data_IF_082318778003
#
_entry.id   IF_082318778003
#
_cell.length_a   1.000
_cell.length_b   1.000
_cell.length_c   1.000
_cell.angle_alpha   90.00
_cell.angle_beta   90.00
_cell.angle_gamma   90.00
#
_symmetry.space_group_name_H-M   'P 1'
#
loop_
_entity.id
_entity.type
_entity.pdbx_description
1 polymer ?
#
# COMPACT_ATOMS: atom_id res chain seq x y z
N UNK A 1 -19.73 19.69 -1.57
CA UNK A 1 -18.59 19.59 -1.78
C UNK A 1 -17.10 18.67 -2.22
N UNK A 2 -17.60 18.39 -3.92
CA UNK A 2 -16.40 17.31 -4.07
C UNK A 2 -15.27 17.72 -4.17
N UNK A 3 -14.50 17.09 -4.01
CA UNK A 3 -12.66 17.63 -3.92
C UNK A 3 -12.66 17.35 -5.18
N UNK A 4 -11.68 18.26 -5.72
CA UNK A 4 -11.09 18.25 -6.97
C UNK A 4 -10.59 17.34 -7.61
N UNK A 5 -10.64 16.73 -8.54
CA UNK A 5 -10.18 15.51 -9.10
C UNK A 5 -7.99 15.58 -9.03
N UNK A 6 -7.79 14.68 -9.02
CA UNK A 6 -6.04 14.30 -8.39
C UNK A 6 -5.49 14.89 -10.02
N UNK A 7 -4.49 16.20 -9.95
CA UNK A 7 -3.76 16.38 -10.53
C UNK A 7 -2.78 15.35 -10.81
N UNK A 8 -1.80 15.55 -12.40
CA UNK A 8 -1.18 14.67 -12.31
C UNK A 8 0.12 14.67 -11.57
N UNK A 9 0.74 15.72 -10.83
CA UNK A 9 1.66 15.82 -10.01
C UNK A 9 1.28 15.23 -8.54
N UNK A 10 0.18 15.33 -7.78
CA UNK A 10 -0.31 14.61 -7.18
C UNK A 10 -0.23 13.06 -7.13
N UNK A 11 -0.72 12.24 -8.44
CA UNK A 11 -0.32 11.18 -8.58
C UNK A 11 1.47 10.34 -8.69
N UNK A 12 2.01 11.59 -9.29
CA UNK A 12 3.28 11.49 -9.44
C UNK A 12 3.85 11.39 -8.29
N UNK A 13 3.42 12.14 -6.93
CA UNK A 13 3.93 12.43 -5.52
C UNK A 13 3.93 10.81 -5.33
N UNK A 14 3.03 10.54 -4.99
CA UNK A 14 1.98 9.15 -4.76
C UNK A 14 2.74 7.94 -4.82
N UNK A 15 3.48 8.01 -6.33
CA UNK A 15 3.99 7.35 -7.14
C UNK A 15 5.47 7.46 -6.25
N UNK A 16 6.10 7.94 -6.21
CA UNK A 16 7.66 8.43 -5.68
C UNK A 16 7.66 7.82 -4.07
N UNK A 17 6.70 8.17 -3.51
CA UNK A 17 6.67 7.73 -2.17
C UNK A 17 6.04 6.36 -1.97
N UNK A 18 5.40 5.77 -2.55
CA UNK A 18 5.11 3.92 -2.58
C UNK A 18 6.52 3.31 -3.38
N UNK A 19 7.32 4.52 -4.12
CA UNK A 19 8.91 3.51 -4.57
C UNK A 19 9.86 3.64 -3.78
N UNK A 20 9.73 4.97 -2.43
CA UNK A 20 10.89 5.08 -1.84
C UNK A 20 10.42 4.04 -0.61
N UNK A 21 9.11 4.01 -0.27
CA UNK A 21 9.05 2.80 1.15
C UNK A 21 9.04 1.30 1.03
N UNK A 22 9.07 1.34 -0.63
CA UNK A 22 9.73 -0.15 -1.34
C UNK A 22 11.25 -0.22 -1.16
N UNK A 23 11.75 0.79 -1.71
CA UNK A 23 13.03 0.76 -1.32
C UNK A 23 13.74 0.59 0.26
N UNK A 24 13.00 1.45 0.67
CA UNK A 24 13.08 1.39 2.25
C UNK A 24 13.27 0.38 3.14
N UNK A 25 12.10 -0.46 2.35
CA UNK A 25 11.94 -2.30 3.16
C UNK A 25 13.09 -3.11 2.64
N UNK A 26 14.08 -2.46 1.87
CA UNK A 26 15.03 -3.50 2.07
C UNK A 26 16.32 -3.26 2.05
N UNK A 27 16.08 -1.87 2.91
CA UNK A 27 17.63 -1.38 3.71
C UNK A 27 18.31 -2.18 4.69
N UNK A 28 19.46 -2.52 4.65
CA UNK A 28 20.12 -3.94 4.78
C UNK A 28 20.70 -3.09 6.63
N UNK A 29 20.33 -3.90 7.67
CA UNK A 29 19.99 -3.39 9.05
C UNK A 29 18.74 -3.12 9.78
N UNK A 30 17.85 -3.51 8.50
CA UNK A 30 16.53 -2.76 9.19
C UNK A 30 16.15 -4.22 10.22
N UNK A 31 15.51 -4.30 11.34
CA UNK A 31 14.60 -5.07 11.88
C UNK A 31 13.43 -5.69 10.66
N UNK A 32 12.51 -7.22 10.97
CA UNK A 32 11.91 -7.28 10.36
C UNK A 32 10.89 -6.54 10.54
N UNK A 33 10.86 -6.30 11.48
CA UNK A 33 8.96 -5.26 11.65
C UNK A 33 9.37 -3.57 10.91
N UNK A 34 10.86 -3.15 11.07
CA UNK A 34 11.14 -1.99 10.39
C UNK A 34 10.98 -2.30 8.43
N UNK A 35 11.39 -3.48 8.07
CA UNK A 35 10.99 -4.47 6.70
C UNK A 35 9.75 -4.04 6.71
N UNK A 36 8.71 -4.58 7.06
CA UNK A 36 7.63 -4.80 7.31
C UNK A 36 6.41 -3.41 6.91
N UNK A 37 6.93 -2.34 8.28
CA UNK A 37 6.32 -1.34 7.84
C UNK A 37 6.60 -0.59 6.76
N UNK A 38 7.64 -0.06 5.97
CA UNK A 38 8.22 0.13 5.09
C UNK A 38 7.37 -0.32 3.83
N UNK A 39 7.27 -1.96 4.11
CA UNK A 39 6.56 -2.35 2.66
C UNK A 39 5.08 -1.96 2.93
N UNK A 40 4.47 -2.03 4.06
CA UNK A 40 3.17 -1.61 4.32
C UNK A 40 2.61 -0.79 3.73
N UNK A 41 3.16 0.38 4.42
CA UNK A 41 3.91 2.02 4.06
C UNK A 41 3.18 2.15 2.26
N UNK A 42 4.10 1.46 1.55
CA UNK A 42 4.15 1.97 0.23
C UNK A 42 3.02 0.93 -0.60
N UNK A 43 2.04 -0.32 0.17
CA UNK A 43 0.92 -0.79 -0.42
C UNK A 43 0.11 0.24 0.31
N UNK A 44 0.24 0.89 1.15
CA UNK A 44 -0.83 1.92 1.43
C UNK A 44 -1.00 3.05 1.19
N UNK A 45 0.17 3.36 0.34
CA UNK A 45 0.17 5.03 -0.82
C UNK A 45 -0.48 4.40 -1.88
N UNK A 46 0.12 3.25 -2.30
CA UNK A 46 -0.36 2.59 -3.42
C UNK A 46 -2.05 2.53 -3.81
N UNK A 47 -2.56 2.03 -2.79
CA UNK A 47 -3.87 1.88 -2.49
C UNK A 47 -4.57 3.32 -2.58
N UNK A 48 -4.23 4.16 -1.64
CA UNK A 48 -4.52 5.52 -1.71
C UNK A 48 -4.33 6.06 -3.33
N UNK A 49 -3.37 5.83 -3.77
CA UNK A 49 -3.14 6.43 -4.95
C UNK A 49 -3.93 5.83 -5.76
N UNK A 50 -4.57 4.58 -6.38
CA UNK A 50 -5.31 4.05 -6.84
C UNK A 50 -6.99 4.71 -6.73
N UNK A 51 -7.46 4.88 -5.37
CA UNK A 51 -8.71 5.67 -5.32
C UNK A 51 -8.41 7.42 -5.68
N UNK A 52 -7.40 7.30 -5.31
CA UNK A 52 -7.09 9.17 -5.99
C UNK A 52 -7.28 8.86 -7.53
N UNK A 53 -6.67 8.32 -8.33
CA UNK A 53 -6.80 8.20 -9.60
C UNK A 53 -8.70 7.96 -10.02
N UNK A 54 -9.43 7.30 -9.69
CA UNK A 54 -10.92 7.67 -9.38
C UNK A 54 -11.56 8.01 -8.88
N UNK A 55 -10.76 9.63 -8.42
CA UNK A 55 -11.61 10.72 -7.90
C UNK A 55 -12.12 10.42 -6.28
N UNK A 56 -11.91 9.22 -5.48
CA UNK A 56 -11.84 9.30 -3.90
C UNK A 56 -10.93 9.38 -3.18
N UNK A 57 -11.69 9.70 -2.36
CA UNK A 57 -10.51 10.84 -0.89
C UNK A 57 -11.32 10.20 0.13
N UNK A 58 -10.01 9.62 1.22
CA UNK A 58 -10.08 8.74 2.42
C UNK A 58 -9.54 9.90 3.43
N UNK A 59 -10.12 10.28 4.41
CA UNK A 59 -9.39 11.05 5.62
C UNK A 59 -10.42 10.62 6.69
N UNK A 60 -9.50 11.20 7.66
CA UNK A 60 -9.42 10.90 9.80
C UNK A 60 -8.98 9.59 10.20
N UNK A 61 -9.92 9.09 11.21
CA UNK A 61 -9.71 7.90 12.00
C UNK A 61 -9.58 7.00 11.45
N UNK A 62 -8.48 5.81 11.41
CA UNK A 62 -8.96 4.10 10.66
C UNK A 62 -8.88 4.70 8.89
N UNK A 63 -8.29 5.38 8.50
CA UNK A 63 -8.03 6.19 6.95
C UNK A 63 -7.39 4.32 6.68
N UNK A 64 -6.23 4.05 6.88
CA UNK A 64 -5.87 2.70 6.48
C UNK A 64 -6.81 1.72 6.20
N UNK A 65 -7.75 1.31 7.19
CA UNK A 65 -9.07 0.72 7.27
C UNK A 65 -9.64 1.17 6.39
N UNK A 66 -10.03 1.58 6.22
CA UNK A 66 -11.19 2.29 5.17
C UNK A 66 -10.52 2.80 3.74
N UNK A 67 -9.31 2.62 3.69
CA UNK A 67 -8.91 2.76 2.13
C UNK A 67 -8.61 1.43 1.68
N UNK A 68 -8.43 0.43 2.25
CA UNK A 68 -8.36 -1.11 1.84
C UNK A 68 -10.17 -1.43 1.96
N UNK A 69 -10.80 -1.38 2.20
CA UNK A 69 -12.13 -1.49 2.25
C UNK A 69 -12.86 -0.58 0.82
N UNK A 70 -12.40 0.47 1.13
CA UNK A 70 -12.92 1.28 -0.52
C UNK A 70 -12.18 0.30 -1.74
N UNK A 71 -10.99 0.45 -1.55
CA UNK A 71 -10.05 -0.70 -2.21
C UNK A 71 -10.84 -1.76 -3.13
N UNK A 72 -10.76 -2.86 -2.19
CA UNK A 72 -12.10 -3.70 -2.46
C UNK A 72 -13.49 -3.67 -3.60
N UNK A 73 -14.10 -2.95 -3.12
CA UNK A 73 -15.62 -1.90 -3.67
C UNK A 73 -14.89 -1.81 -5.66
N UNK A 74 -14.05 -0.71 -5.70
CA UNK A 74 -13.51 -0.37 -6.88
C UNK A 74 -13.54 -0.99 -7.84
N UNK A 75 -13.50 -0.49 -8.90
CA UNK A 75 -13.13 -1.12 -10.42
C UNK A 75 -13.93 -2.44 -9.83
N UNK A 76 -15.54 -2.68 -9.83
CA UNK A 76 -16.07 -4.32 -10.00
C UNK A 76 -15.50 -4.91 -8.70
N UNK A 77 -14.61 -5.08 -8.09
CA UNK A 77 -13.79 -5.79 -7.25
C UNK A 77 -12.63 -6.17 -7.62
N UNK A 78 -11.77 -5.34 -8.44
CA UNK A 78 -10.53 -6.00 -8.78
C UNK A 78 -9.17 -6.06 -7.85
N UNK A 79 -9.56 -5.82 -6.96
CA UNK A 79 -8.38 -5.14 -6.00
C UNK A 79 -9.12 -5.95 -4.56
N UNK A 80 -9.81 -6.77 -4.64
CA UNK A 80 -10.79 -7.56 -3.25
C UNK A 80 -9.63 -8.30 -2.56
N UNK A 81 -9.06 -8.91 -3.35
CA UNK A 81 -7.80 -10.08 -2.63
C UNK A 81 -6.91 -9.54 -2.02
N UNK A 82 -6.28 -8.18 -2.72
CA UNK A 82 -5.27 -7.33 -2.57
C UNK A 82 -5.88 -6.30 -0.87
N UNK A 83 -6.54 -6.00 -1.14
CA UNK A 83 -7.60 -5.17 -0.47
C UNK A 83 -7.44 -6.16 1.11
N UNK A 84 -8.18 -7.47 1.09
CA UNK A 84 -8.55 -8.29 2.32
C UNK A 84 -6.84 -8.63 2.88
N UNK A 85 -6.05 -8.62 2.21
CA UNK A 85 -4.49 -9.10 2.04
C UNK A 85 -3.84 -8.41 2.66
N UNK A 86 -4.11 -7.11 2.90
CA UNK A 86 -3.42 -5.20 3.34
C UNK A 86 -4.25 -5.26 4.52
N UNK A 87 -5.58 -5.77 4.76
CA UNK A 87 -6.54 -5.67 5.68
C UNK A 87 -5.92 -6.72 6.83
N UNK A 88 -5.25 -7.81 6.91
CA UNK A 88 -4.62 -8.50 7.43
C UNK A 88 -3.38 -8.26 7.61
N UNK A 89 -2.50 -7.77 7.12
CA UNK A 89 -1.14 -6.73 7.16
C UNK A 89 -1.24 -5.29 8.14
N UNK A 90 -2.47 -4.90 8.11
CA UNK A 90 -2.85 -3.80 9.07
C UNK A 90 -2.58 -4.13 10.45
N UNK A 91 -3.35 -5.21 10.61
CA UNK A 91 -3.36 -5.66 12.37
C UNK A 91 -1.78 -6.33 12.58
N UNK A 92 -0.89 -6.96 11.96
CA UNK A 92 0.61 -7.04 12.20
C UNK A 92 1.32 -5.99 11.66
N UNK A 93 0.94 -5.22 11.20
CA UNK A 93 1.88 -3.68 11.56
C UNK A 93 1.16 -3.57 12.38
N UNK A 94 0.52 -2.67 13.36
CA UNK A 94 -0.24 -2.34 14.94
C UNK A 94 0.40 -3.29 15.59
N UNK A 95 0.20 -4.90 15.36
CA UNK A 95 1.29 -5.50 16.58
C UNK A 95 2.68 -5.08 16.68
N UNK A 96 3.28 -5.22 15.49
CA UNK A 96 4.83 -4.38 15.29
C UNK A 96 5.43 -3.31 16.29
N UNK A 97 4.46 -2.23 15.59
CA UNK A 97 4.48 -1.03 15.80
C UNK A 97 3.99 -0.68 17.64
N UNK A 98 3.20 -1.42 18.23
CA UNK A 98 2.69 -0.71 19.28
C UNK A 98 2.69 -1.82 20.37
N UNK A 99 2.44 -3.14 20.11
CA UNK A 99 1.93 -4.40 21.00
C UNK A 99 3.15 -5.06 21.60
N UNK A 100 4.04 -5.84 20.72
CA UNK A 100 5.17 -6.35 20.94
C UNK A 100 7.14 -6.17 19.77
N UNK A 101 7.67 -5.90 20.10
CA UNK A 101 9.42 -6.18 19.23
C UNK A 101 9.10 -7.86 18.56
N UNK A 102 9.20 -7.31 17.39
CA UNK A 102 9.62 -9.27 16.91
C UNK A 102 8.22 -9.84 16.18
N UNK A 103 6.95 -9.04 16.44
CA UNK A 103 5.69 -9.39 15.69
C UNK A 103 5.24 -10.33 14.49
N UNK A 104 6.77 -9.48 13.83
CA UNK A 104 7.00 -9.83 12.33
C UNK A 104 7.98 -10.91 12.50
N UNK A 105 7.70 -12.17 12.10
CA UNK A 105 9.33 -13.14 11.98
C UNK A 105 9.29 -13.10 10.62
N UNK A 106 11.01 -13.20 10.45
CA UNK A 106 11.71 -13.51 9.13
C UNK A 106 10.81 -14.66 8.17
N UNK A 107 9.66 -13.92 7.61
CA UNK A 107 9.14 -14.86 6.87
C UNK A 107 8.42 -14.51 5.47
N UNK A 108 7.73 -15.67 4.37
CA UNK A 108 7.14 -14.50 3.71
C UNK A 108 6.35 -13.93 3.63
N UNK A 109 6.66 -12.67 3.56
CA UNK A 109 5.33 -11.22 3.34
C UNK A 109 5.47 -11.63 1.43
N UNK A 110 4.07 -11.01 1.23
CA UNK A 110 4.13 -10.63 -0.21
C UNK A 110 3.06 -9.30 -0.47
N UNK A 111 3.77 -8.52 -0.77
CA UNK A 111 3.22 -7.06 -1.03
C UNK A 111 3.35 -6.64 -1.92
N UNK A 112 1.74 -6.72 -2.27
CA UNK A 112 1.35 -5.84 -4.15
C UNK A 112 1.53 -4.81 -4.06
N UNK A 113 2.72 -3.84 -5.30
CA UNK A 113 3.00 -2.89 -5.08
C UNK A 113 2.07 -2.42 -6.94
N UNK A 114 1.41 -1.88 -6.77
CA UNK A 114 1.01 -1.79 -7.70
C UNK A 114 1.71 -0.18 -8.55
N UNK A 115 2.02 -0.48 -9.63
CA UNK A 115 2.76 0.37 -10.45
C UNK A 115 1.83 0.94 -11.23
N UNK A 116 1.41 2.53 -11.45
CA UNK A 116 0.48 3.38 -12.26
C UNK A 116 1.50 3.57 -13.54
N UNK A 117 1.06 3.11 -14.42
CA UNK A 117 1.94 3.73 -15.41
C UNK A 117 0.48 4.36 -16.49
N UNK A 118 1.48 5.76 -16.92
CA UNK A 118 0.78 7.13 -17.29
C UNK A 118 0.06 7.32 -18.60
N UNK A 119 -0.10 6.45 -19.34
CA UNK A 119 -0.63 6.74 -20.91
C UNK A 119 -2.08 6.58 -20.95
N UNK A 120 -2.88 5.49 -20.71
CA UNK A 120 -4.37 5.54 -21.58
C UNK A 120 -5.37 4.88 -20.71
N UNK A 121 -5.74 5.13 -19.63
CA UNK A 121 -6.69 4.31 -18.55
C UNK A 121 -6.04 4.11 -17.61
N UNK A 122 -6.55 3.10 -16.92
CA UNK A 122 -6.29 2.26 -15.40
C UNK A 122 -5.48 1.03 -16.07
N UNK A 123 -4.50 0.59 -16.91
CA UNK A 123 -3.69 -0.46 -16.80
C UNK A 123 -2.91 -0.06 -15.46
N UNK A 124 -3.33 -2.02 -15.06
CA UNK A 124 -2.59 -2.24 -13.98
C UNK A 124 -1.60 -3.48 -14.30
N UNK A 125 -0.06 -3.01 -13.73
CA UNK A 125 1.03 -4.40 -14.08
C UNK A 125 0.87 -4.86 -12.72
N UNK A 126 0.90 -5.71 -12.20
CA UNK A 126 0.73 -6.60 -10.95
C UNK A 126 1.94 -7.01 -10.67
N UNK A 127 3.04 -6.31 -9.82
CA UNK A 127 3.94 -6.62 -9.71
C UNK A 127 4.19 -7.36 -8.26
N UNK A 128 4.10 -8.80 -7.69
CA UNK A 128 4.09 -9.97 -6.86
C UNK A 128 5.89 -9.35 -6.80
N UNK A 129 5.89 -8.85 -5.48
CA UNK A 129 7.12 -8.28 -4.76
C UNK A 129 7.20 -9.48 -3.55
N UNK A 130 7.84 -10.71 -3.95
CA UNK A 130 8.41 -11.70 -2.94
C UNK A 130 9.48 -10.86 -2.07
N UNK A 131 8.63 -10.54 -0.66
CA UNK A 131 10.00 -10.22 0.42
C UNK A 131 10.98 -11.54 0.50
N UNK A 132 11.67 -11.77 -0.23
CA UNK A 132 12.66 -12.89 -0.01
C UNK A 132 13.63 -12.23 0.95
N UNK A 133 13.44 -13.14 2.20
CA UNK A 133 14.26 -12.99 3.55
C UNK A 133 15.42 -13.52 2.90
N UNK A 134 17.03 -13.30 2.60
CA UNK A 134 17.68 -13.71 2.49
C UNK A 134 17.93 -13.86 4.25
#
# INVERSE_FOLDING_TARGET
MSEPAPDRAELGSLRALARQELADSFVEGLSADGSFAFAYGAALTTATMVLRSLGERVHGPDHHRVTFARLARVAGGRWMESADYFQHCRRRRNAAMYEQPGAVSRGNVTLEVFLLNQRDGIETDSIKIPLSVR
#
